data_IF_690836923869
#
_entry.id   IF_690836923869
#
_cell.length_a   1.000
_cell.length_b   1.000
_cell.length_c   1.000
_cell.angle_alpha   90.00
_cell.angle_beta   90.00
_cell.angle_gamma   90.00
#
_symmetry.space_group_name_H-M   'P 1'
#
loop_
_entity.id
_entity.type
_entity.pdbx_description
1 polymer ?
#
# COMPACT_ATOMS: atom_id res chain seq x y z
N UNK A 1 -17.81 -16.94 -15.35
CA UNK A 1 -16.38 -15.52 -14.98
C UNK A 1 -15.59 -15.38 -15.72
N UNK A 2 -15.18 -16.67 -17.49
CA UNK A 2 -13.98 -16.38 -17.69
C UNK A 2 -14.82 -15.22 -18.96
N UNK A 3 -15.83 -15.72 -19.44
CA UNK A 3 -16.65 -14.52 -20.38
C UNK A 3 -16.95 -13.08 -20.32
N UNK A 4 -16.88 -12.82 -19.25
CA UNK A 4 -16.85 -11.98 -18.48
C UNK A 4 -15.82 -10.71 -18.57
N UNK A 5 -14.80 -11.46 -18.44
CA UNK A 5 -13.72 -11.13 -18.42
C UNK A 5 -13.24 -10.78 -19.91
N UNK A 6 -13.60 -11.12 -20.70
CA UNK A 6 -13.54 -11.31 -22.18
C UNK A 6 -14.16 -10.08 -23.10
N UNK A 7 -15.08 -9.62 -22.38
CA UNK A 7 -15.75 -8.30 -22.55
C UNK A 7 -14.93 -6.80 -21.91
N UNK A 8 -14.58 -7.56 -21.21
CA UNK A 8 -13.69 -5.64 -19.98
C UNK A 8 -12.68 -5.50 -20.74
N UNK A 9 -12.32 -4.24 -20.78
CA UNK A 9 -10.93 -3.52 -20.81
C UNK A 9 -10.24 -4.60 -19.57
N UNK A 10 -9.13 -4.63 -19.46
CA UNK A 10 -8.21 -5.69 -18.25
C UNK A 10 -7.97 -4.19 -17.26
N UNK A 11 -7.92 -4.73 -15.92
CA UNK A 11 -7.53 -2.93 -15.11
C UNK A 11 -6.46 -3.23 -15.56
N UNK A 12 -6.47 -1.65 -15.67
CA UNK A 12 -4.95 -1.17 -15.42
C UNK A 12 -3.90 -1.82 -14.43
N UNK A 13 -3.00 -1.11 -14.63
CA UNK A 13 -1.88 -1.57 -13.43
C UNK A 13 -2.39 -1.35 -12.05
N UNK A 14 -2.75 -2.09 -11.30
CA UNK A 14 -3.13 -1.68 -9.77
C UNK A 14 -2.59 -2.11 -8.72
N UNK A 15 -1.33 -2.54 -8.16
CA UNK A 15 -0.70 -3.35 -7.49
C UNK A 15 -1.29 -2.83 -6.04
N UNK A 16 -1.57 -4.01 -4.82
CA UNK A 16 -1.62 -4.72 -3.77
C UNK A 16 -0.48 -4.83 -3.44
N UNK A 17 0.19 -3.58 -2.19
CA UNK A 17 1.43 -3.91 -1.50
C UNK A 17 1.19 -4.02 0.24
N UNK A 18 1.89 -4.14 0.62
CA UNK A 18 1.81 -4.12 2.20
C UNK A 18 1.36 -2.82 2.73
N UNK A 19 1.27 -2.81 3.92
CA UNK A 19 1.14 -1.52 4.67
C UNK A 19 1.51 -1.59 6.07
N UNK A 20 3.05 -1.57 5.87
CA UNK A 20 3.33 -1.95 7.45
C UNK A 20 3.96 -0.42 7.94
N UNK A 21 4.17 0.14 8.63
CA UNK A 21 4.68 1.04 9.07
C UNK A 21 5.48 0.88 10.26
N UNK A 22 6.93 1.56 10.35
CA UNK A 22 7.73 1.16 11.09
C UNK A 22 7.96 2.32 11.65
N UNK A 23 9.03 2.49 13.20
CA UNK A 23 9.03 3.82 13.63
C UNK A 23 10.60 3.75 13.29
N UNK A 24 11.19 3.20 12.58
CA UNK A 24 12.51 3.83 11.79
C UNK A 24 12.91 3.26 10.43
N UNK A 25 14.10 4.07 9.79
CA UNK A 25 13.67 3.74 8.36
C UNK A 25 14.58 2.04 8.71
N UNK A 26 13.87 1.43 7.35
CA UNK A 26 14.02 -0.07 7.20
C UNK A 26 14.82 0.03 5.81
N UNK A 27 16.61 -0.03 6.02
CA UNK A 27 17.38 -0.31 4.99
C UNK A 27 17.92 -1.46 4.66
N UNK A 28 17.21 -2.07 3.51
CA UNK A 28 16.77 -3.56 2.97
C UNK A 28 16.71 -3.00 1.47
N UNK A 29 17.34 -3.65 0.94
CA UNK A 29 17.76 -3.34 -0.66
C UNK A 29 16.70 -4.51 -1.19
N UNK A 30 15.69 -5.11 -0.69
CA UNK A 30 15.00 -6.21 -0.76
C UNK A 30 13.73 -6.04 0.40
N UNK A 31 13.37 -4.66 0.43
CA UNK A 31 12.37 -3.76 1.27
C UNK A 31 10.87 -3.96 0.30
N UNK A 32 9.86 -4.85 0.75
CA UNK A 32 8.92 -4.80 0.20
C UNK A 32 8.21 -3.29 -0.14
N UNK A 33 7.75 -2.97 -0.93
CA UNK A 33 7.30 -1.75 -1.16
C UNK A 33 5.64 -1.91 0.26
N UNK A 34 5.86 -0.02 0.81
CA UNK A 34 4.69 0.13 1.77
C UNK A 34 5.34 -0.31 3.02
N UNK A 35 6.27 -1.15 3.32
CA UNK A 35 7.45 -1.29 4.99
C UNK A 35 8.07 -0.34 4.90
N UNK A 36 8.20 0.21 6.11
CA UNK A 36 9.18 1.33 6.24
C UNK A 36 8.34 2.23 7.10
N UNK A 37 9.27 3.74 7.51
CA UNK A 37 8.49 4.73 7.66
C UNK A 37 7.46 5.39 6.68
N UNK A 38 6.69 6.07 7.34
CA UNK A 38 5.41 7.54 6.34
C UNK A 38 6.53 7.21 5.16
N UNK A 39 7.41 8.33 5.31
CA UNK A 39 8.39 9.24 4.48
C UNK A 39 8.34 7.94 2.91
N UNK A 40 8.99 6.99 3.50
CA UNK A 40 9.13 5.27 2.76
C UNK A 40 8.23 5.07 1.98
N UNK A 41 7.40 5.20 2.43
CA UNK A 41 5.78 4.41 2.30
C UNK A 41 5.35 5.63 1.01
N UNK A 42 4.98 7.06 1.54
CA UNK A 42 4.75 7.74 0.24
C UNK A 42 5.94 7.84 -0.89
N UNK A 43 7.07 7.49 -0.83
CA UNK A 43 7.99 7.23 -1.69
C UNK A 43 7.87 6.04 -2.44
N UNK A 44 7.29 4.95 -2.14
CA UNK A 44 7.04 3.63 -2.92
C UNK A 44 5.63 4.30 -3.57
N UNK A 45 5.19 5.15 -2.84
CA UNK A 45 3.21 5.08 -3.57
C UNK A 45 3.69 6.37 -4.62
N UNK A 46 4.95 7.15 -4.73
CA UNK A 46 5.16 8.07 -5.87
C UNK A 46 5.85 7.59 -7.05
N UNK A 47 7.03 6.23 -6.58
CA UNK A 47 7.35 5.40 -7.53
C UNK A 47 6.54 4.49 -8.04
N UNK A 48 5.52 3.73 -7.85
CA UNK A 48 4.52 3.30 -8.31
C UNK A 48 3.45 4.01 -9.05
N UNK A 49 3.34 5.39 -8.58
CA UNK A 49 2.84 6.71 -10.03
C UNK A 49 3.51 6.53 -11.25
N UNK A 50 4.43 6.94 -10.85
CA UNK A 50 5.57 7.19 -12.24
C UNK A 50 5.15 5.54 -13.21
N UNK A 51 5.24 4.39 -12.38
CA UNK A 51 5.55 3.28 -13.07
C UNK A 51 4.02 3.14 -13.73
N UNK A 52 2.65 4.37 -13.32
CA UNK A 52 2.06 4.14 -14.49
C UNK A 52 0.17 3.71 -13.61
N UNK A 53 0.79 3.31 -12.01
CA UNK A 53 -0.33 2.86 -11.00
C UNK A 53 -1.29 4.38 -10.93
N UNK A 54 -2.21 4.17 -11.52
CA UNK A 54 -3.63 5.32 -11.00
C UNK A 54 -4.24 5.10 -9.85
N UNK A 55 -3.63 3.64 -9.51
CA UNK A 55 -4.55 2.88 -8.52
C UNK A 55 -3.76 2.07 -7.28
N UNK A 56 -3.76 1.48 -6.16
CA UNK A 56 -2.38 1.17 -5.33
C UNK A 56 -3.54 0.69 -4.30
N UNK A 57 -3.90 -0.76 -4.09
CA UNK A 57 -4.50 -1.15 -3.05
C UNK A 57 -3.28 -1.32 -1.61
N UNK A 58 -3.69 -0.60 -0.70
CA UNK A 58 -3.08 -0.95 0.86
C UNK A 58 -3.22 -2.34 1.29
N UNK A 59 -2.86 -3.11 1.85
CA UNK A 59 -2.91 -4.39 2.25
C UNK A 59 -2.31 -4.16 4.00
N UNK A 60 -3.19 -3.78 5.09
CA UNK A 60 -2.61 -3.96 6.57
C UNK A 60 -2.24 -5.28 6.81
N UNK A 61 -2.69 -6.36 5.88
CA UNK A 61 -3.02 -8.01 6.61
C UNK A 61 -1.72 -8.27 6.53
N UNK A 62 -0.86 -9.05 8.05
CA UNK A 62 0.74 -9.68 7.63
C UNK A 62 0.51 -10.82 7.82
N UNK A 63 -0.40 -11.31 7.98
CA UNK A 63 -0.47 -12.97 8.04
C UNK A 63 -0.36 -13.70 9.44
N UNK A 64 -0.70 -12.90 10.39
CA UNK A 64 -1.73 -13.25 11.42
C UNK A 64 -2.95 -12.68 11.56
N UNK A 65 -4.02 -13.86 11.47
CA UNK A 65 -5.42 -13.55 11.84
C UNK A 65 -5.63 -13.10 13.00
N UNK A 66 -4.85 -13.08 14.05
CA UNK A 66 -5.20 -12.59 15.44
C UNK A 66 -5.35 -11.13 15.18
N UNK A 67 -4.36 -10.36 14.38
CA UNK A 67 -4.15 -9.09 14.20
C UNK A 67 -5.58 -8.31 13.30
N UNK A 68 -6.45 -9.21 12.72
CA UNK A 68 -7.31 -9.24 11.99
C UNK A 68 -8.65 -8.44 13.22
N UNK A 69 -8.25 -8.88 14.16
CA UNK A 69 -9.23 -8.43 15.64
C UNK A 69 -9.07 -7.62 16.17
N UNK A 70 -8.03 -6.87 16.16
CA UNK A 70 -7.37 -5.36 16.26
C UNK A 70 -7.19 -4.41 15.83
N UNK A 71 -8.12 -4.22 14.87
CA UNK A 71 -7.92 -2.96 13.95
C UNK A 71 -7.48 -1.57 14.12
N UNK A 72 -6.93 -1.36 14.74
CA UNK A 72 -6.83 -0.03 15.24
C UNK A 72 -5.17 0.32 14.81
N UNK A 73 -4.38 -0.50 14.73
CA UNK A 73 -2.86 -0.02 14.43
C UNK A 73 -3.02 -0.21 12.28
N UNK A 74 -4.09 -1.09 12.05
CA UNK A 74 -4.02 -0.67 10.65
C UNK A 74 -4.82 0.67 10.30
N UNK A 75 -5.94 0.55 10.81
CA UNK A 75 -6.89 2.33 10.34
C UNK A 75 -5.88 3.77 11.12
N UNK A 76 -4.98 2.95 12.03
CA UNK A 76 -3.93 4.62 12.20
C UNK A 76 -2.98 4.62 11.24
N UNK A 77 -2.08 3.14 10.61
CA UNK A 77 -1.43 3.66 9.27
C UNK A 77 -2.22 4.20 8.13
N UNK A 78 -3.29 3.43 8.03
CA UNK A 78 -4.25 4.15 6.54
C UNK A 78 -4.48 5.51 6.64
N UNK A 79 -4.30 5.94 8.08
CA UNK A 79 -5.04 7.17 8.29
C UNK A 79 -3.87 8.37 8.12
N UNK A 80 -2.73 7.66 8.28
CA UNK A 80 -1.35 8.48 8.67
C UNK A 80 -1.19 8.55 7.06
N UNK A 81 -1.25 7.35 6.39
CA UNK A 81 -0.93 7.50 4.92
C UNK A 81 -1.86 8.39 3.96
N UNK A 82 -3.03 8.29 4.37
CA UNK A 82 -4.01 9.28 3.30
C UNK A 82 -4.07 10.87 3.79
N UNK A 83 -3.62 10.85 5.41
CA UNK A 83 -3.30 12.20 5.89
C UNK A 83 -2.16 13.03 5.17
N UNK A 84 -0.83 12.25 5.10
CA UNK A 84 -0.28 12.81 4.38
C UNK A 84 0.39 12.92 2.66
N UNK A 85 -0.93 12.27 2.21
CA UNK A 85 -1.33 11.62 0.74
C UNK A 85 -1.99 13.27 0.26
N UNK A 86 -2.59 13.69 1.16
CA UNK A 86 -3.70 14.51 0.45
C UNK A 86 -3.34 15.60 0.70
N UNK A 87 -1.83 16.01 1.51
CA UNK A 87 -1.26 17.11 1.77
C UNK A 87 0.38 17.22 0.82
N UNK A 88 0.03 17.16 -0.31
CA UNK A 88 1.01 17.19 -0.97
C UNK A 88 2.08 18.03 -0.82
N UNK A 89 3.43 18.41 0.06
CA UNK A 89 4.53 19.32 -0.06
C UNK A 89 4.85 19.88 -1.05
#
# INVERSE_FOLDING_TARGET
MRSVLANHSLPAFAPRIALRMTGTPVDDRERPAGVGTIEQILDDLDQLRLLGAATVVLDPYHGDPEETRRPHAAWQALTAVATHWRTPS
#
